data_IF_037838322095
#
_entry.id   IF_037838322095
#
_cell.length_a   1.000
_cell.length_b   1.000
_cell.length_c   1.000
_cell.angle_alpha   90.00
_cell.angle_beta   90.00
_cell.angle_gamma   90.00
#
_symmetry.space_group_name_H-M   'P 1'
#
loop_
_entity.id
_entity.type
_entity.pdbx_description
1 polymer ?
#
# COMPACT_ATOMS: atom_id res chain seq x y z
N UNK A 1 54.31 -25.89 33.57
CA UNK A 1 53.73 -24.74 33.33
C UNK A 1 51.90 -24.11 32.98
N UNK A 2 51.59 -24.17 34.21
CA UNK A 2 51.04 -23.04 34.81
C UNK A 2 49.78 -22.62 34.35
N UNK A 3 48.73 -23.56 34.16
CA UNK A 3 47.68 -22.92 35.73
C UNK A 3 46.72 -21.72 35.22
N UNK A 4 45.57 -22.39 35.21
CA UNK A 4 43.73 -21.92 35.52
C UNK A 4 43.72 -20.75 35.95
N UNK A 5 42.87 -19.82 35.88
CA UNK A 5 41.76 -19.39 36.19
C UNK A 5 41.17 -17.76 35.87
N UNK A 6 39.87 -18.79 36.04
CA UNK A 6 37.93 -18.38 36.88
C UNK A 6 37.84 -17.03 36.68
N UNK A 7 36.59 -16.73 36.43
CA UNK A 7 35.44 -15.89 36.48
C UNK A 7 35.60 -14.56 37.58
N UNK A 8 35.32 -13.74 37.50
CA UNK A 8 34.68 -12.64 38.55
C UNK A 8 33.65 -12.14 38.31
N UNK A 9 32.40 -12.44 38.31
CA UNK A 9 30.87 -11.27 38.72
C UNK A 9 31.35 -10.12 39.43
N UNK A 10 30.97 -9.03 38.73
CA UNK A 10 30.75 -7.86 39.42
C UNK A 10 29.97 -7.07 38.80
N UNK A 11 28.26 -6.62 38.58
CA UNK A 11 27.66 -6.32 39.96
C UNK A 11 26.88 -4.84 39.91
N UNK A 12 26.29 -4.79 38.38
CA UNK A 12 25.02 -3.58 38.80
C UNK A 12 24.40 -3.17 39.30
N UNK A 13 24.89 -2.54 40.86
CA UNK A 13 23.19 -2.26 41.94
C UNK A 13 22.87 -1.12 41.76
N UNK A 14 22.11 -0.49 41.87
CA UNK A 14 21.28 1.22 41.40
C UNK A 14 21.86 1.98 42.49
N UNK A 15 22.61 3.51 41.62
CA UNK A 15 23.38 4.33 42.10
C UNK A 15 21.99 4.94 43.42
N UNK A 16 22.28 5.34 44.66
CA UNK A 16 22.13 6.21 45.32
C UNK A 16 22.91 6.68 46.36
N UNK A 17 23.38 7.93 46.15
CA UNK A 17 24.78 8.11 46.78
C UNK A 17 25.05 9.77 46.88
N UNK A 18 24.72 10.64 47.38
CA UNK A 18 25.09 12.02 47.62
C UNK A 18 26.69 11.70 47.77
N UNK A 19 27.72 12.12 47.45
CA UNK A 19 29.59 12.12 47.64
C UNK A 19 29.85 13.29 47.27
N UNK A 20 30.33 14.47 48.26
CA UNK A 20 31.16 15.14 47.84
C UNK A 20 32.65 14.67 47.69
N UNK A 21 33.40 14.87 46.11
CA UNK A 21 34.67 14.44 45.92
C UNK A 21 35.86 15.47 46.96
N UNK A 22 36.42 15.48 47.68
CA UNK A 22 37.39 16.24 48.38
C UNK A 22 38.78 15.26 48.15
N UNK A 23 39.59 15.22 47.97
CA UNK A 23 40.72 14.88 47.81
C UNK A 23 41.57 14.58 46.40
N UNK A 24 42.51 15.85 46.36
CA UNK A 24 43.76 15.71 44.89
C UNK A 24 44.16 14.63 44.60
N UNK A 25 43.47 13.47 44.83
CA UNK A 25 44.17 12.12 44.09
C UNK A 25 43.14 11.23 43.16
N UNK A 26 41.92 12.35 43.17
CA UNK A 26 40.75 11.76 41.72
C UNK A 26 40.96 12.95 40.78
N UNK A 27 41.52 13.77 40.63
CA UNK A 27 41.99 14.73 39.75
C UNK A 27 43.19 14.12 39.04
N UNK A 28 44.05 12.81 38.94
CA UNK A 28 44.42 11.84 38.25
C UNK A 28 43.82 10.49 37.68
N UNK A 29 42.62 10.70 38.30
CA UNK A 29 42.07 9.57 36.98
C UNK A 29 41.47 10.14 35.63
N UNK A 30 40.95 11.64 36.14
CA UNK A 30 40.26 12.35 35.02
C UNK A 30 41.08 12.73 33.51
N UNK A 31 43.07 12.94 34.78
CA UNK A 31 44.13 13.18 33.55
C UNK A 31 44.46 11.87 32.54
N UNK A 32 44.00 10.78 32.98
CA UNK A 32 44.66 9.71 32.41
C UNK A 32 43.45 9.51 31.33
N UNK A 33 42.60 9.99 31.02
CA UNK A 33 41.61 9.60 29.95
C UNK A 33 42.43 9.79 28.75
N UNK A 34 43.28 9.82 28.01
CA UNK A 34 44.10 10.35 26.94
C UNK A 34 43.17 11.63 25.95
N UNK A 35 43.69 12.61 26.04
CA UNK A 35 43.28 14.24 25.23
C UNK A 35 42.90 13.46 23.78
N UNK A 36 43.83 12.18 23.32
CA UNK A 36 43.15 11.49 21.95
C UNK A 36 41.42 10.65 22.24
N UNK A 37 41.44 9.86 23.46
CA UNK A 37 40.42 9.07 23.83
C UNK A 37 38.69 9.65 23.86
N UNK A 38 39.13 11.60 24.65
CA UNK A 38 38.30 12.08 25.27
C UNK A 38 37.81 12.95 23.74
N UNK A 39 38.81 13.28 23.06
CA UNK A 39 39.06 13.66 21.58
C UNK A 39 38.37 12.93 20.30
N UNK A 40 38.17 11.42 20.89
CA UNK A 40 37.72 10.54 19.76
C UNK A 40 36.13 9.75 20.11
N UNK A 41 35.98 10.70 21.71
CA UNK A 41 34.46 10.18 22.03
C UNK A 41 33.58 11.79 21.66
N UNK A 42 34.24 12.55 21.78
CA UNK A 42 34.09 13.92 21.43
C UNK A 42 33.82 13.68 19.44
N UNK A 43 34.75 13.48 18.87
CA UNK A 43 35.67 13.37 17.30
C UNK A 43 34.33 11.76 16.76
N UNK A 44 33.98 11.17 17.45
CA UNK A 44 32.99 10.23 17.33
C UNK A 44 31.01 11.15 17.08
N UNK A 45 31.29 11.87 18.07
CA UNK A 45 29.90 13.02 17.61
C UNK A 45 30.07 14.08 15.92
N UNK A 46 30.79 13.88 15.42
CA UNK A 46 30.56 14.54 14.18
C UNK A 46 29.50 13.96 13.43
N UNK A 47 28.50 14.14 13.63
CA UNK A 47 27.34 13.94 13.01
C UNK A 47 26.72 15.50 12.65
N UNK A 48 27.07 16.16 11.23
CA UNK A 48 26.77 17.80 11.87
C UNK A 48 25.69 17.76 11.55
N UNK A 49 24.72 18.18 12.80
CA UNK A 49 23.32 18.31 13.25
C UNK A 49 22.85 19.56 12.12
N UNK A 50 21.80 18.35 11.17
CA UNK A 50 21.27 19.49 9.90
C UNK A 50 20.46 20.08 10.40
N UNK A 51 20.31 21.54 10.95
CA UNK A 51 19.27 22.14 11.41
C UNK A 51 18.55 22.90 9.97
N UNK A 52 16.99 22.21 9.60
CA UNK A 52 16.39 22.47 8.93
C UNK A 52 15.39 24.21 9.27
N UNK A 53 15.89 25.19 8.75
CA UNK A 53 15.06 25.90 8.91
C UNK A 53 15.14 27.01 10.73
N UNK A 54 16.07 26.76 10.75
CA UNK A 54 15.95 27.46 12.07
C UNK A 54 15.41 26.67 13.70
N UNK A 55 14.55 25.78 12.80
CA UNK A 55 13.50 25.25 13.82
C UNK A 55 13.61 23.48 13.81
N UNK A 56 14.11 22.81 13.39
CA UNK A 56 14.11 21.05 13.44
C UNK A 56 15.80 20.79 13.31
N UNK A 57 16.25 20.02 14.35
CA UNK A 57 17.09 19.45 14.04
C UNK A 57 16.92 17.73 13.62
N UNK A 58 17.38 18.09 11.97
CA UNK A 58 17.37 16.33 11.24
C UNK A 58 18.14 15.80 11.76
N UNK A 59 17.37 13.88 12.35
CA UNK A 59 18.63 13.05 12.34
C UNK A 59 18.03 12.15 11.17
N UNK A 60 18.40 10.63 11.97
CA UNK A 60 17.99 9.68 11.00
C UNK A 60 17.14 9.73 9.79
N UNK A 61 17.26 9.07 9.27
CA UNK A 61 16.40 8.33 8.00
C UNK A 61 15.42 7.40 8.45
N UNK A 62 14.43 7.85 7.96
CA UNK A 62 13.22 6.82 8.58
C UNK A 62 12.66 5.77 7.64
N UNK A 63 12.62 6.40 6.00
CA UNK A 63 11.96 5.93 5.09
C UNK A 63 12.48 6.73 3.35
N UNK A 64 12.01 6.06 2.71
CA UNK A 64 12.80 6.64 1.16
C UNK A 64 11.29 6.28 0.49
N UNK A 65 10.74 7.26 -0.55
CA UNK A 65 9.97 6.89 -1.75
C UNK A 65 10.62 7.73 -3.34
N UNK A 66 9.29 7.64 -3.73
CA UNK A 66 10.17 7.93 -5.39
C UNK A 66 10.92 9.44 -5.60
N UNK A 67 9.66 10.00 -4.71
CA UNK A 67 9.67 11.51 -4.99
C UNK A 67 9.93 12.33 -3.63
N UNK A 68 10.14 11.54 -2.69
CA UNK A 68 9.98 11.85 -0.97
C UNK A 68 11.54 11.44 -0.37
N UNK A 69 11.51 11.91 0.72
CA UNK A 69 12.69 11.45 1.64
C UNK A 69 11.92 11.80 3.56
N UNK A 70 12.22 11.04 4.38
CA UNK A 70 11.46 10.89 5.30
C UNK A 70 12.25 10.18 6.38
N UNK A 71 12.23 11.83 7.35
CA UNK A 71 14.05 11.86 8.60
C UNK A 71 12.87 12.18 9.75
N UNK A 72 13.69 11.40 10.74
CA UNK A 72 13.14 12.02 12.10
C UNK A 72 14.03 13.28 12.23
N UNK A 73 13.07 13.87 13.45
CA UNK A 73 13.59 15.21 13.72
C UNK A 73 13.06 16.02 15.01
N UNK A 74 14.20 16.88 15.55
CA UNK A 74 12.97 16.99 16.52
C UNK A 74 12.95 19.00 16.48
N UNK A 75 11.66 19.29 17.21
CA UNK A 75 11.74 20.62 17.24
C UNK A 75 12.32 21.16 18.05
N UNK A 76 12.69 22.46 17.55
CA UNK A 76 14.13 22.95 18.71
C UNK A 76 13.93 23.48 19.87
N UNK A 77 12.66 24.48 19.70
CA UNK A 77 11.85 25.35 20.43
C UNK A 77 10.87 24.11 21.73
N UNK A 78 10.32 23.12 20.88
CA UNK A 78 9.91 22.45 21.93
C UNK A 78 10.01 21.18 22.37
N UNK A 79 11.56 20.56 22.08
CA UNK A 79 11.56 18.86 21.96
C UNK A 79 11.06 18.22 21.08
N UNK A 80 9.96 18.45 20.89
CA UNK A 80 8.74 17.29 20.11
C UNK A 80 9.18 16.67 18.73
N UNK A 81 9.50 15.39 19.06
CA UNK A 81 10.22 14.46 17.87
C UNK A 81 8.92 14.79 16.78
N UNK A 82 8.89 14.68 15.88
CA UNK A 82 8.63 14.38 14.01
C UNK A 82 9.14 13.89 13.44
N UNK A 83 8.88 13.34 12.19
CA UNK A 83 8.56 13.13 10.71
C UNK A 83 8.52 13.90 9.89
N UNK A 84 9.65 14.49 9.43
CA UNK A 84 9.72 15.62 8.23
C UNK A 84 9.85 14.50 6.83
N UNK A 85 8.84 14.78 6.25
CA UNK A 85 8.71 14.12 4.51
C UNK A 85 9.31 15.18 3.63
N UNK A 86 10.52 15.10 3.43
CA UNK A 86 10.89 16.42 2.75
C UNK A 86 11.25 16.04 0.84
N UNK A 87 9.88 16.90 0.16
CA UNK A 87 9.77 16.44 -1.05
C UNK A 87 10.30 17.18 -2.37
N UNK A 88 11.14 16.91 -3.07
CA UNK A 88 11.71 17.61 -4.36
C UNK A 88 10.56 18.09 -5.06
N UNK A 89 10.62 19.51 -5.21
CA UNK A 89 9.84 20.50 -6.07
C UNK A 89 9.85 19.74 -7.99
N UNK A 90 11.33 20.02 -8.37
CA UNK A 90 11.23 19.73 -9.41
C UNK A 90 10.82 18.28 -9.90
N UNK A 91 11.29 17.52 -9.25
CA UNK A 91 10.91 15.91 -9.67
C UNK A 91 9.55 15.89 -9.66
N UNK A 92 8.33 16.73 -8.41
CA UNK A 92 7.40 15.91 -9.03
C UNK A 92 6.55 17.28 -9.75
N UNK A 93 7.22 18.24 -10.11
CA UNK A 93 6.42 19.20 -10.98
C UNK A 93 6.75 18.88 -12.48
N UNK A 94 7.75 18.02 -12.44
CA UNK A 94 8.06 17.13 -14.00
C UNK A 94 6.81 16.32 -14.33
N UNK A 95 6.84 15.72 -13.33
CA UNK A 95 5.68 14.51 -13.25
C UNK A 95 4.16 14.76 -12.64
N UNK A 96 4.00 16.32 -12.96
CA UNK A 96 2.43 17.14 -12.24
C UNK A 96 2.24 16.86 -11.24
N UNK A 97 2.53 16.21 -10.36
CA UNK A 97 2.01 16.22 -8.79
C UNK A 97 1.64 17.04 -7.54
N UNK A 98 2.35 18.38 -8.07
CA UNK A 98 2.30 19.23 -7.44
C UNK A 98 0.52 19.15 -7.04
N UNK A 99 -0.56 19.04 -7.84
CA UNK A 99 -2.02 19.65 -7.93
C UNK A 99 -2.29 18.31 -6.75
N UNK A 100 -1.43 17.55 -6.81
CA UNK A 100 -2.36 16.15 -5.57
C UNK A 100 -1.33 16.51 -4.10
N UNK A 101 -0.04 17.55 -4.27
CA UNK A 101 0.37 17.62 -3.06
C UNK A 101 -0.41 18.45 -2.24
N UNK A 102 -0.81 19.52 -3.07
CA UNK A 102 -2.12 20.87 -2.77
C UNK A 102 -2.82 19.92 -2.03
N UNK A 103 -3.79 18.87 -2.64
CA UNK A 103 -4.85 18.62 -2.08
C UNK A 103 -4.32 17.73 -0.87
N UNK A 104 -3.55 17.07 -1.17
CA UNK A 104 -2.78 16.05 0.47
C UNK A 104 -2.84 17.47 1.48
N UNK A 105 -1.92 18.32 1.63
CA UNK A 105 -2.29 19.18 2.81
C UNK A 105 -3.64 20.44 2.99
N UNK A 106 -4.32 20.39 1.78
CA UNK A 106 -5.68 20.50 2.15
C UNK A 106 -6.45 19.64 2.79
N UNK A 107 -6.36 18.25 2.54
CA UNK A 107 -7.09 17.15 3.36
C UNK A 107 -6.54 17.18 5.09
N UNK A 108 -4.92 16.80 5.07
CA UNK A 108 -4.17 17.14 5.71
C UNK A 108 -4.80 17.98 7.35
N UNK A 109 -5.07 19.53 6.73
CA UNK A 109 -4.95 20.27 7.43
C UNK A 109 -7.08 20.48 8.36
N UNK A 110 -7.61 19.40 7.53
CA UNK A 110 -9.05 19.37 7.69
C UNK A 110 -9.49 18.42 8.70
N UNK A 111 -8.44 16.82 8.69
CA UNK A 111 -8.63 15.49 9.62
C UNK A 111 -7.79 15.81 10.69
N UNK A 112 -8.36 16.11 12.20
CA UNK A 112 -7.89 16.12 13.17
C UNK A 112 -8.34 14.54 14.17
N UNK A 113 -7.96 13.61 14.49
CA UNK A 113 -8.36 12.17 15.13
C UNK A 113 -6.99 11.42 15.20
N UNK A 114 -6.91 11.34 17.05
CA UNK A 114 -6.18 10.02 17.37
C UNK A 114 -5.67 8.99 16.56
N UNK A 115 -6.27 8.36 15.65
CA UNK A 115 -5.99 7.82 14.75
C UNK A 115 -5.67 7.84 13.49
N UNK A 116 -5.39 9.42 13.15
CA UNK A 116 -4.99 9.91 11.75
C UNK A 116 -3.78 10.12 12.02
N UNK A 117 -2.50 10.41 11.03
CA UNK A 117 -1.17 10.31 11.48
C UNK A 117 -1.40 12.17 10.95
N UNK A 118 -1.35 13.06 12.21
CA UNK A 118 -1.29 14.61 12.24
C UNK A 118 -0.33 15.30 11.61
N UNK A 119 -0.76 16.06 10.62
CA UNK A 119 -0.01 17.08 9.62
C UNK A 119 0.41 18.60 11.00
N UNK A 120 1.21 18.82 11.55
CA UNK A 120 1.73 19.82 12.13
C UNK A 120 2.09 20.56 11.69
N UNK A 121 2.66 21.12 10.37
CA UNK A 121 2.86 22.46 9.34
C UNK A 121 3.70 21.75 8.25
N UNK A 122 3.43 23.20 7.02
CA UNK A 122 4.53 23.06 5.94
C UNK A 122 4.59 23.53 5.87
N UNK A 123 6.27 23.40 5.31
CA UNK A 123 7.20 24.36 5.29
C UNK A 123 7.99 24.57 3.42
N UNK A 124 8.79 25.14 2.98
CA UNK A 124 9.02 25.28 1.85
C UNK A 124 10.46 25.78 1.55
N UNK A 125 11.33 25.33 0.62
CA UNK A 125 12.38 26.34 -0.03
C UNK A 125 12.19 26.45 -1.64
N UNK A 126 13.06 26.70 -1.76
CA UNK A 126 13.33 27.26 -3.64
C UNK A 126 13.25 25.76 -4.17
N UNK A 127 14.01 24.72 -3.42
CA UNK A 127 13.96 23.57 -4.47
C UNK A 127 12.77 22.44 -3.75
N UNK A 128 12.40 22.56 -2.63
CA UNK A 128 12.16 21.67 -1.83
C UNK A 128 10.10 21.90 -0.88
N UNK A 129 9.80 20.59 -0.77
CA UNK A 129 8.01 21.15 0.13
C UNK A 129 9.02 20.17 0.87
N UNK A 130 8.23 20.84 2.20
CA UNK A 130 8.30 19.73 3.94
C UNK A 130 7.17 19.97 4.43
N UNK A 131 6.91 18.50 4.94
CA UNK A 131 5.70 17.99 5.85
C UNK A 131 6.22 17.73 7.19
N UNK A 132 5.90 18.52 7.96
CA UNK A 132 5.91 18.16 9.57
C UNK A 132 4.93 17.55 10.42
N UNK A 133 5.20 16.48 10.55
CA UNK A 133 4.20 15.33 10.70
C UNK A 133 4.32 14.60 12.49
N UNK A 134 3.94 14.24 12.58
CA UNK A 134 3.44 13.32 13.94
C UNK A 134 4.60 12.04 13.53
N UNK A 135 5.43 12.03 14.89
CA UNK A 135 6.76 11.24 14.95
C UNK A 135 5.66 9.79 15.42
N UNK A 136 5.19 8.85 14.55
CA UNK A 136 4.61 7.38 14.59
C UNK A 136 6.12 6.28 14.83
N UNK A 137 6.41 6.22 16.17
CA UNK A 137 7.29 5.87 16.93
C UNK A 137 8.02 4.25 16.60
N UNK A 138 6.46 3.60 16.46
CA UNK A 138 6.25 2.31 16.94
C UNK A 138 6.37 1.56 15.09
N UNK A 139 6.45 2.50 14.37
CA UNK A 139 6.79 2.48 12.91
C UNK A 139 5.38 1.57 11.86
N UNK A 140 5.35 0.77 10.55
CA UNK A 140 4.35 0.09 10.43
C UNK A 140 4.18 -1.03 10.63
N UNK A 141 2.80 -1.04 10.72
CA UNK A 141 2.29 -2.15 11.25
C UNK A 141 2.24 -3.44 10.68
N UNK A 142 2.69 -3.39 8.98
CA UNK A 142 2.81 -4.26 8.45
C UNK A 142 3.95 -5.62 8.56
N UNK A 143 5.54 -4.73 9.22
CA UNK A 143 6.50 -5.03 9.84
C UNK A 143 6.44 -5.98 11.40
N UNK A 144 5.40 -5.71 12.14
CA UNK A 144 4.85 -6.45 12.64
C UNK A 144 3.88 -7.78 12.42
N UNK A 145 2.93 -7.66 11.29
CA UNK A 145 2.59 -8.69 10.42
C UNK A 145 2.82 -9.72 10.23
N UNK A 146 4.27 -9.11 9.19
CA UNK A 146 4.96 -10.02 8.39
C UNK A 146 5.47 -11.01 9.51
N UNK A 147 5.71 -10.81 10.88
CA UNK A 147 6.43 -11.41 12.10
C UNK A 147 5.32 -13.05 12.30
N UNK A 148 4.02 -12.62 12.01
CA UNK A 148 3.00 -13.34 12.48
C UNK A 148 2.17 -13.66 12.45
N UNK A 149 0.66 -13.87 12.31
CA UNK A 149 -0.80 -13.37 12.60
C UNK A 149 -0.50 -13.24 14.18
N UNK A 150 -1.98 -12.12 14.04
CA UNK A 150 -2.33 -11.44 15.20
C UNK A 150 -3.17 -12.36 16.08
N UNK A 151 -3.29 -12.38 17.38
CA UNK A 151 -4.96 -12.76 17.61
C UNK A 151 -5.74 -11.92 17.66
N UNK A 152 -6.95 -12.54 17.78
CA UNK A 152 -8.10 -11.69 16.99
C UNK A 152 -8.47 -10.37 18.37
N UNK A 153 -8.41 -10.85 19.43
CA UNK A 153 -7.85 -9.45 20.08
C UNK A 153 -6.92 -8.15 19.80
N UNK A 154 -5.56 -8.62 19.41
CA UNK A 154 -5.29 -7.32 18.94
C UNK A 154 -5.46 -6.86 17.91
N UNK A 155 -5.98 -7.68 16.83
CA UNK A 155 -6.37 -7.63 15.66
C UNK A 155 -7.61 -6.65 15.57
N UNK A 156 -8.36 -7.17 16.54
CA UNK A 156 -10.13 -6.10 16.85
C UNK A 156 -9.43 -4.70 17.50
N UNK A 157 -8.76 -4.61 18.49
CA UNK A 157 -7.92 -3.56 19.06
C UNK A 157 -7.33 -2.37 17.86
N UNK A 158 -7.06 -3.37 16.76
CA UNK A 158 -6.41 -2.15 16.03
C UNK A 158 -7.13 -1.99 14.37
N UNK A 159 -8.20 -2.91 14.48
CA UNK A 159 -9.74 -3.17 13.43
C UNK A 159 -10.37 -1.47 14.00
N UNK A 160 -10.80 -1.54 15.31
CA UNK A 160 -11.89 -0.54 16.04
C UNK A 160 -10.91 0.70 15.69
N UNK A 161 -9.92 0.60 16.17
CA UNK A 161 -8.95 2.19 15.93
C UNK A 161 -8.90 2.91 14.13
N UNK A 162 -8.90 1.62 13.59
CA UNK A 162 -8.73 1.67 12.42
C UNK A 162 -10.47 2.36 11.61
N UNK A 163 -11.66 1.75 12.06
CA UNK A 163 -12.90 1.95 12.21
C UNK A 163 -12.95 3.65 12.28
N UNK A 164 -12.24 3.90 13.40
CA UNK A 164 -12.74 4.75 14.38
C UNK A 164 -11.63 6.14 13.56
N UNK A 165 -10.99 6.02 13.30
CA UNK A 165 -10.54 6.83 12.11
C UNK A 165 -10.91 7.26 10.86
N UNK A 166 -11.42 6.29 9.98
CA UNK A 166 -11.47 6.38 8.75
C UNK A 166 -13.24 6.46 8.92
N UNK A 167 -13.92 6.69 10.16
CA UNK A 167 -15.64 6.88 10.07
C UNK A 167 -15.26 8.95 10.32
N UNK A 168 -14.39 9.06 11.05
CA UNK A 168 -14.04 10.50 11.30
C UNK A 168 -13.75 11.20 9.81
N UNK A 169 -13.03 10.49 9.23
CA UNK A 169 -12.73 11.09 7.85
C UNK A 169 -13.86 11.10 6.87
N UNK A 170 -14.62 10.02 6.88
CA UNK A 170 -16.13 9.48 5.44
C UNK A 170 -16.82 10.67 6.02
N UNK A 171 -17.03 11.11 7.56
CA UNK A 171 -17.94 12.08 7.81
C UNK A 171 -17.72 13.44 7.48
N UNK A 172 -16.38 13.79 7.19
CA UNK A 172 -15.94 15.09 6.35
C UNK A 172 -15.82 14.93 5.00
N UNK A 173 -16.45 14.29 4.15
CA UNK A 173 -16.36 13.84 2.60
C UNK A 173 -14.63 13.49 2.03
N UNK A 174 -13.89 13.07 3.25
CA UNK A 174 -12.70 12.47 3.07
C UNK A 174 -12.09 10.90 2.82
N UNK A 175 -11.97 10.28 1.85
CA UNK A 175 -12.11 9.43 1.34
C UNK A 175 -10.35 9.10 1.26
N UNK A 176 -9.76 7.66 2.08
CA UNK A 176 -8.61 7.47 1.59
C UNK A 176 -8.31 6.73 0.77
N UNK A 177 -8.88 5.66 0.04
CA UNK A 177 -8.70 5.11 -1.27
C UNK A 177 -7.23 4.03 -1.56
N UNK A 178 -6.52 4.63 -0.38
CA UNK A 178 -5.40 3.58 -0.80
C UNK A 178 -4.82 2.84 0.38
N UNK A 179 -5.87 2.35 1.21
CA UNK A 179 -5.61 1.69 2.89
C UNK A 179 -5.05 0.69 2.60
N UNK A 180 -4.14 0.39 3.37
CA UNK A 180 -2.81 -0.85 3.45
C UNK A 180 -2.01 -1.22 4.21
N UNK A 181 -1.70 -1.93 4.83
CA UNK A 181 -0.84 -2.18 6.17
C UNK A 181 0.64 -1.56 5.86
N UNK A 182 0.70 -0.90 5.00
CA UNK A 182 2.24 0.13 4.54
C UNK A 182 1.76 1.29 5.16
N UNK A 183 0.35 1.82 4.83
CA UNK A 183 -0.08 3.29 5.14
C UNK A 183 -0.92 2.99 6.89
N UNK A 184 -0.49 2.33 7.57
CA UNK A 184 -0.77 1.65 8.68
C UNK A 184 0.07 1.93 9.92
N UNK A 185 0.59 3.27 10.68
CA UNK A 185 1.96 3.16 11.48
C UNK A 185 1.08 3.09 12.76
N UNK A 186 2.14 2.95 13.66
CA UNK A 186 1.65 2.70 15.22
C UNK A 186 2.86 4.06 16.28
N UNK A 187 2.03 4.58 16.89
CA UNK A 187 2.53 5.54 17.61
C UNK A 187 3.28 4.56 18.85
N UNK A 188 4.05 5.23 20.07
CA UNK A 188 4.81 5.23 21.26
C UNK A 188 4.31 4.34 21.92
N UNK A 189 2.74 4.23 22.22
CA UNK A 189 1.73 3.67 22.83
C UNK A 189 1.19 2.37 21.82
N UNK A 190 1.68 1.93 20.98
CA UNK A 190 0.79 0.94 19.66
C UNK A 190 -0.47 1.24 19.35
N UNK A 191 -0.57 2.71 19.38
CA UNK A 191 -2.26 2.66 18.88
C UNK A 191 -2.06 3.02 17.35
N UNK A 192 -2.91 2.63 16.60
CA UNK A 192 -3.04 3.59 14.79
C UNK A 192 -2.92 4.35 14.27
N UNK A 193 -1.79 4.80 13.44
CA UNK A 193 -2.37 6.20 12.95
C UNK A 193 -2.47 5.26 11.44
N UNK A 194 -3.48 6.11 10.76
CA UNK A 194 -3.52 5.96 9.91
C UNK A 194 -2.83 6.63 8.56
N UNK A 195 -1.79 6.93 7.42
CA UNK A 195 -1.13 8.12 7.21
C UNK A 195 -1.04 7.69 5.30
N UNK A 196 -0.36 8.74 5.18
CA UNK A 196 -1.02 9.10 3.72
C UNK A 196 -2.08 9.04 2.61
N UNK A 197 -2.54 10.18 3.05
CA UNK A 197 -3.79 10.90 2.09
C UNK A 197 -3.16 11.09 0.75
N UNK A 198 -2.47 11.09 0.43
CA UNK A 198 -1.46 11.77 -0.93
C UNK A 198 -1.60 11.20 -1.92
N UNK A 199 -2.58 10.37 -1.93
CA UNK A 199 -2.49 9.21 -3.88
C UNK A 199 -4.24 9.04 -3.80
N UNK A 200 -4.93 9.21 -3.08
CA UNK A 200 -6.36 8.95 -2.73
C UNK A 200 -6.87 9.40 -4.30
N UNK A 201 -6.66 10.32 -4.42
CA UNK A 201 -7.34 11.46 -5.28
C UNK A 201 -7.23 10.94 -7.06
N UNK A 202 -6.43 9.53 -7.38
CA UNK A 202 -6.01 9.89 -8.33
C UNK A 202 -6.74 8.84 -9.19
N UNK A 203 -8.20 8.63 -8.82
CA UNK A 203 -8.64 7.77 -10.34
C UNK A 203 -9.00 8.90 -11.52
N UNK A 204 -8.68 9.89 -11.60
CA UNK A 204 -9.33 11.15 -12.43
C UNK A 204 -8.33 11.79 -13.21
N UNK A 205 -6.54 12.00 -12.83
CA UNK A 205 -5.67 12.49 -13.65
C UNK A 205 -5.23 11.87 -14.76
N UNK A 206 -6.40 11.94 -16.06
CA UNK A 206 -5.77 11.42 -17.17
C UNK A 206 -5.14 13.09 -18.18
N UNK A 207 -3.94 12.72 -17.88
CA UNK A 207 -3.32 13.57 -19.15
C UNK A 207 -3.32 13.50 -20.48
N UNK A 208 -3.55 14.04 -21.83
CA UNK A 208 -3.65 14.04 -22.70
C UNK A 208 -2.87 13.13 -23.78
N UNK A 209 -2.51 12.66 -23.11
CA UNK A 209 -1.07 11.28 -23.64
C UNK A 209 -1.93 10.15 -23.60
N UNK A 210 -2.22 9.80 -22.75
CA UNK A 210 -3.16 8.24 -22.55
C UNK A 210 -2.10 7.12 -21.76
N UNK A 211 -0.79 8.30 -21.72
CA UNK A 211 0.05 7.27 -21.05
C UNK A 211 -0.41 7.21 -19.09
N UNK A 212 -0.99 5.82 -18.74
CA UNK A 212 -0.74 5.70 -16.98
C UNK A 212 0.31 5.31 -16.86
N UNK A 213 1.02 6.31 -16.56
CA UNK A 213 2.44 5.92 -15.20
C UNK A 213 2.32 6.13 -14.01
N UNK A 214 2.08 4.78 -13.02
CA UNK A 214 2.17 4.38 -12.21
C UNK A 214 0.79 4.34 -11.88
N UNK A 215 0.41 2.57 -11.68
CA UNK A 215 -0.21 2.16 -10.91
C UNK A 215 -0.07 2.06 -9.46
N UNK A 216 -0.70 3.37 -8.90
CA UNK A 216 -0.12 3.19 -7.47
C UNK A 216 -1.83 2.77 -6.79
N UNK A 217 -1.14 1.74 -6.17
CA UNK A 217 -2.06 0.59 -5.38
C UNK A 217 -1.75 -0.85 -5.48
N UNK A 218 -1.20 -1.57 -4.45
CA UNK A 218 -1.63 -2.71 -4.59
C UNK A 218 -2.84 -3.54 -4.85
N UNK A 219 -2.66 -4.33 -6.08
CA UNK A 219 -3.85 -4.95 -6.32
C UNK A 219 -4.53 -5.58 -5.64
N UNK A 220 -4.40 -5.73 -4.20
CA UNK A 220 -4.60 -6.84 -3.33
C UNK A 220 -5.78 -5.86 -2.71
N UNK A 221 -5.93 -4.80 -2.48
CA UNK A 221 -6.86 -4.17 -1.73
C UNK A 221 -7.82 -3.33 -2.41
N UNK A 222 -7.63 -3.17 -3.62
CA UNK A 222 -8.73 -2.19 -4.33
C UNK A 222 -9.87 -3.29 -4.43
N UNK A 223 -11.28 -2.26 -3.93
CA UNK A 223 -12.45 -2.72 -4.38
C UNK A 223 -12.79 -3.27 -6.15
N UNK A 224 -13.93 -4.03 -5.63
CA UNK A 224 -14.23 -5.40 -6.65
C UNK A 224 -14.62 -3.93 -7.86
N UNK A 225 -15.43 -2.93 -7.38
CA UNK A 225 -16.02 -1.98 -7.57
C UNK A 225 -15.53 -0.63 -8.43
N UNK A 226 -14.32 -0.58 -8.05
CA UNK A 226 -12.60 0.42 -8.40
C UNK A 226 -11.99 -0.48 -9.71
N UNK A 227 -12.11 -1.38 -9.58
CA UNK A 227 -11.64 -3.07 -10.55
C UNK A 227 -12.61 -2.78 -11.66
N UNK A 228 -13.96 -3.12 -10.93
CA UNK A 228 -15.00 -3.05 -12.51
C UNK A 228 -15.22 -1.49 -13.19
N UNK A 229 -14.82 -0.47 -12.12
CA UNK A 229 -15.36 1.16 -12.46
C UNK A 229 -14.34 1.66 -13.35
N UNK A 230 -13.06 1.14 -13.53
CA UNK A 230 -12.06 1.25 -15.09
C UNK A 230 -13.08 1.61 -16.30
N UNK A 231 -14.40 1.90 -16.61
CA UNK A 231 -15.54 1.84 -17.29
C UNK A 231 -16.15 3.13 -16.70
N UNK A 232 -16.79 3.59 -16.01
CA UNK A 232 -17.34 4.56 -15.87
C UNK A 232 -16.89 6.13 -16.04
N UNK A 233 -16.49 6.15 -17.47
CA UNK A 233 -16.44 7.10 -18.15
C UNK A 233 -16.93 7.24 -19.44
N UNK A 234 -17.97 6.49 -19.74
CA UNK A 234 -19.09 6.70 -21.23
C UNK A 234 -18.81 7.97 -21.38
N UNK A 235 -18.05 8.60 -22.59
CA UNK A 235 -18.00 8.81 -23.66
C UNK A 235 -17.64 7.89 -24.70
N UNK A 236 -18.13 6.82 -24.66
CA UNK A 236 -17.73 5.75 -25.76
C UNK A 236 -16.61 5.22 -26.20
N UNK A 237 -16.21 3.88 -25.18
CA UNK A 237 -15.44 3.10 -26.40
C UNK A 237 -14.57 2.60 -25.42
N UNK A 238 -14.18 2.09 -24.39
CA UNK A 238 -13.48 1.14 -24.04
C UNK A 238 -14.02 0.05 -22.63
N UNK A 239 -14.30 -1.09 -23.34
CA UNK A 239 -15.03 -2.05 -22.24
C UNK A 239 -13.57 -3.10 -22.15
N UNK A 240 -13.09 -3.39 -21.24
CA UNK A 240 -12.20 -3.93 -20.65
C UNK A 240 -12.99 -5.30 -19.99
N UNK A 241 -12.87 -6.33 -20.30
CA UNK A 241 -13.44 -7.68 -19.89
C UNK A 241 -12.32 -8.20 -18.92
N UNK A 242 -12.41 -8.91 -18.14
CA UNK A 242 -11.49 -9.40 -16.80
C UNK A 242 -12.71 -10.52 -16.61
N UNK A 243 -12.04 -11.25 -16.10
CA UNK A 243 -12.46 -12.95 -15.29
C UNK A 243 -11.42 -13.30 -14.38
N UNK A 244 -11.36 -13.40 -12.99
CA UNK A 244 -10.29 -14.51 -12.45
C UNK A 244 -10.87 -16.21 -11.94
N UNK A 245 -9.74 -16.53 -11.55
CA UNK A 245 -9.42 -18.13 -12.03
C UNK A 245 -8.31 -18.79 -11.31
N UNK A 246 -8.87 -20.01 -10.66
CA UNK A 246 -7.92 -20.78 -9.57
C UNK A 246 -6.67 -21.86 -10.49
N UNK A 247 -7.05 -21.70 -11.74
CA UNK A 247 -6.12 -22.30 -12.73
C UNK A 247 -4.91 -21.63 -12.61
N UNK A 248 -3.66 -22.54 -12.75
CA UNK A 248 -1.90 -22.11 -13.22
C UNK A 248 -2.16 -21.20 -14.63
N UNK A 249 -1.37 -20.55 -14.10
CA UNK A 249 -0.86 -19.45 -15.55
C UNK A 249 -1.07 -20.81 -17.15
N UNK A 250 -0.36 -21.32 -16.87
CA UNK A 250 0.50 -22.63 -18.07
C UNK A 250 -0.92 -23.28 -18.30
N UNK A 251 -2.06 -23.46 -17.63
CA UNK A 251 -3.45 -23.78 -18.06
C UNK A 251 -3.84 -22.28 -19.28
N UNK A 252 -4.60 -21.41 -18.30
CA UNK A 252 -4.97 -20.34 -18.89
C UNK A 252 -4.22 -20.18 -20.21
N UNK A 253 -2.93 -20.25 -20.69
CA UNK A 253 -2.53 -19.72 -21.47
C UNK A 253 -2.39 -21.03 -22.36
N UNK A 254 -2.58 -22.15 -22.42
CA UNK A 254 -3.36 -23.24 -22.52
C UNK A 254 -4.37 -22.74 -23.61
N UNK A 255 -5.40 -22.65 -23.15
CA UNK A 255 -6.87 -22.50 -23.24
C UNK A 255 -6.71 -20.90 -24.00
N UNK A 256 -5.69 -19.91 -24.01
CA UNK A 256 -5.99 -19.17 -24.66
C UNK A 256 -5.59 -19.46 -26.77
N UNK A 257 -4.57 -19.89 -25.94
CA UNK A 257 -4.01 -20.95 -27.62
C UNK A 257 -4.74 -21.89 -28.08
N UNK A 258 -5.79 -22.39 -27.50
CA UNK A 258 -6.45 -23.08 -27.98
C UNK A 258 -7.90 -22.45 -28.73
N UNK A 259 -8.33 -21.54 -27.92
CA UNK A 259 -9.36 -20.67 -28.51
C UNK A 259 -8.49 -19.31 -30.01
N UNK A 260 -7.64 -19.08 -29.66
CA UNK A 260 -6.53 -18.56 -30.93
C UNK A 260 -6.93 -19.45 -32.48
N UNK A 261 -6.55 -20.97 -31.99
CA UNK A 261 -6.54 -21.73 -32.87
C UNK A 261 -7.28 -21.81 -33.86
N UNK A 262 -9.20 -22.14 -32.16
CA UNK A 262 -10.36 -21.74 -33.19
C UNK A 262 -10.84 -20.43 -33.81
N UNK A 263 -10.92 -19.56 -33.42
CA UNK A 263 -10.80 -18.23 -34.07
C UNK A 263 -10.14 -17.91 -34.98
N UNK A 264 -9.34 -18.40 -35.40
CA UNK A 264 -7.89 -18.36 -36.36
C UNK A 264 -7.31 -17.03 -35.77
N UNK A 265 -7.18 -16.57 -34.90
CA UNK A 265 -6.49 -15.36 -34.58
C UNK A 265 -5.18 -15.71 -34.43
N UNK A 266 -4.25 -14.52 -34.89
CA UNK A 266 -2.91 -14.77 -34.71
C UNK A 266 -2.78 -14.34 -33.30
N UNK A 267 -1.48 -14.91 -32.71
CA UNK A 267 -0.87 -14.79 -31.38
C UNK A 267 0.57 -14.42 -32.10
N UNK A 268 0.60 -13.19 -31.14
CA UNK A 268 1.85 -12.14 -30.73
C UNK A 268 2.02 -11.80 -29.70
N UNK A 269 3.33 -12.84 -29.40
CA UNK A 269 3.78 -12.60 -27.89
C UNK A 269 4.93 -11.22 -27.71
N UNK A 270 4.11 -10.09 -26.47
CA UNK A 270 5.17 -9.15 -26.17
C UNK A 270 6.24 -9.50 -25.13
N UNK A 271 7.06 -8.74 -24.87
CA UNK A 271 8.30 -8.70 -24.15
C UNK A 271 7.82 -8.82 -22.61
N UNK A 272 6.72 -8.58 -22.31
CA UNK A 272 6.58 -8.15 -21.32
C UNK A 272 5.17 -8.95 -20.71
N UNK A 273 4.95 -10.29 -20.99
CA UNK A 273 4.24 -11.08 -20.82
C UNK A 273 2.64 -10.66 -21.16
N UNK A 274 2.67 -9.74 -21.64
CA UNK A 274 0.89 -9.53 -22.69
C UNK A 274 0.87 -10.58 -23.76
N UNK A 275 -0.02 -10.96 -24.26
CA UNK A 275 -0.51 -11.94 -25.30
C UNK A 275 -1.72 -11.13 -26.35
N UNK A 276 -0.73 -10.41 -27.28
CA UNK A 276 -1.85 -10.33 -28.49
C UNK A 276 -2.11 -11.00 -29.48
N UNK A 277 -3.75 -11.18 -29.27
CA UNK A 277 -4.67 -11.79 -30.41
C UNK A 277 -5.48 -10.90 -31.56
N UNK A 278 -4.86 -11.39 -32.96
CA UNK A 278 -5.39 -10.63 -33.75
C UNK A 278 -6.49 -11.14 -34.25
N UNK A 279 -7.11 -10.74 -34.94
CA UNK A 279 -8.79 -10.53 -36.25
C UNK A 279 -7.84 -10.97 -37.04
N UNK A 280 -8.67 -12.25 -37.84
CA UNK A 280 -7.66 -12.50 -39.27
C UNK A 280 -8.43 -11.85 -40.82
N UNK A 281 -9.59 -10.82 -40.09
CA UNK A 281 -10.15 -10.05 -41.22
C UNK A 281 -10.28 -8.65 -40.44
N UNK A 282 -10.32 -8.04 -41.72
CA UNK A 282 -9.99 -6.56 -41.18
C UNK A 282 -11.59 -5.86 -41.31
N UNK A 283 -11.89 -5.38 -40.05
CA UNK A 283 -12.96 -4.54 -40.06
C UNK A 283 -13.07 -3.02 -40.23
N UNK A 284 -14.17 -2.44 -40.16
CA UNK A 284 -14.15 -0.82 -40.79
C UNK A 284 -13.04 0.19 -40.27
N UNK A 285 -12.46 -0.62 -39.19
CA UNK A 285 -11.46 0.58 -38.18
C UNK A 285 -10.06 -0.07 -38.27
N UNK A 286 -10.01 -1.12 -39.26
CA UNK A 286 -9.00 -2.07 -39.60
C UNK A 286 -8.88 -3.34 -38.70
N UNK A 287 -7.98 -4.13 -38.78
CA UNK A 287 -7.72 -5.40 -37.81
C UNK A 287 -8.18 -5.15 -36.42
N UNK A 288 -8.75 -5.93 -36.11
CA UNK A 288 -9.24 -6.29 -34.84
C UNK A 288 -8.12 -6.68 -33.93
N UNK A 289 -7.45 -5.81 -32.69
CA UNK A 289 -6.81 -6.70 -32.18
C UNK A 289 -6.88 -6.18 -30.59
N UNK A 290 -6.46 -7.73 -29.80
CA UNK A 290 -6.32 -7.73 -28.65
C UNK A 290 -5.20 -7.81 -27.58
N UNK A 291 -5.33 -7.50 -26.75
CA UNK A 291 -4.14 -7.80 -25.89
C UNK A 291 -4.94 -8.01 -24.59
N UNK A 292 -4.40 -9.43 -24.36
CA UNK A 292 -4.88 -10.08 -22.96
C UNK A 292 -2.95 -10.37 -22.19
N UNK A 293 -3.33 -9.90 -20.62
CA UNK A 293 -2.20 -10.00 -19.69
C UNK A 293 -2.75 -11.31 -18.49
N UNK A 294 -2.04 -11.34 -18.29
CA UNK A 294 -2.36 -12.33 -17.16
C UNK A 294 -1.82 -12.21 -15.40
N UNK A 295 -2.46 -12.08 -14.62
CA UNK A 295 -1.73 -10.97 -13.70
C UNK A 295 -1.82 -12.56 -12.72
N UNK A 296 -1.07 -12.53 -12.07
CA UNK A 296 -0.87 -13.51 -10.73
C UNK A 296 -1.15 -12.63 -9.19
N UNK A 297 -2.21 -13.16 -8.68
CA UNK A 297 -2.56 -12.27 -7.88
C UNK A 297 -1.95 -13.26 -5.91
N UNK A 298 -1.99 -14.21 -6.71
CA UNK A 298 -1.08 -15.79 -5.52
C UNK A 298 -0.90 -16.66 -5.90
N UNK A 299 -0.28 -17.65 -6.01
CA UNK A 299 0.27 -18.83 -6.56
C UNK A 299 -0.51 -20.01 -6.97
N UNK A 300 -1.74 -19.95 -6.65
CA UNK A 300 -3.21 -20.62 -7.47
C UNK A 300 -4.36 -19.45 -7.48
N UNK A 301 -4.13 -18.17 -7.91
CA UNK A 301 -5.08 -17.28 -8.28
C UNK A 301 -4.65 -16.11 -9.03
N UNK A 302 -5.54 -16.36 -10.17
CA UNK A 302 -4.73 -15.20 -11.51
C UNK A 302 -6.01 -14.24 -11.22
N UNK A 303 -5.74 -12.95 -12.25
CA UNK A 303 -6.55 -12.70 -13.05
C UNK A 303 -6.10 -12.23 -14.52
N UNK A 304 -7.17 -12.58 -15.30
CA UNK A 304 -6.97 -12.19 -16.61
C UNK A 304 -7.66 -10.94 -16.82
N UNK A 305 -6.95 -10.07 -17.89
CA UNK A 305 -7.72 -9.33 -18.56
C UNK A 305 -7.90 -9.19 -20.08
N UNK A 306 -8.65 -9.12 -20.58
CA UNK A 306 -9.08 -9.06 -22.30
C UNK A 306 -9.35 -7.45 -22.66
N UNK A 307 -7.87 -6.78 -23.06
CA UNK A 307 -8.29 -5.34 -24.06
C UNK A 307 -8.15 -5.05 -25.08
N UNK A 308 -9.63 -4.37 -25.43
CA UNK A 308 -8.89 -3.92 -26.90
C UNK A 308 -8.21 -3.04 -27.05
N UNK A 309 -6.73 -3.04 -28.03
CA UNK A 309 -5.97 -2.55 -28.00
C UNK A 309 -5.98 -1.47 -29.90
N UNK A 310 -6.99 -2.42 -30.87
CA UNK A 310 -7.51 -1.65 -32.16
C UNK A 310 -8.46 -2.60 -32.56
N UNK A 311 -9.28 -1.66 -33.64
CA UNK A 311 -10.06 -2.40 -34.25
C UNK A 311 -11.45 -1.77 -33.42
N UNK A 312 -12.35 -2.20 -34.61
CA UNK A 312 -14.30 -1.67 -34.12
C UNK A 312 -14.60 -2.72 -32.46
N UNK A 313 -15.43 -1.60 -31.95
CA UNK A 313 -16.06 -1.64 -30.56
C UNK A 313 -16.75 -2.71 -30.51
N UNK A 314 -17.72 -2.68 -31.67
CA UNK A 314 -18.85 -3.41 -31.69
C UNK A 314 -18.57 -5.04 -32.06
N UNK A 315 -17.30 -4.95 -32.80
CA UNK A 315 -16.54 -6.18 -33.13
C UNK A 315 -16.11 -7.10 -32.14
N UNK A 316 -15.37 -6.37 -31.23
CA UNK A 316 -15.20 -6.58 -30.18
C UNK A 316 -15.71 -7.02 -29.33
N UNK A 317 -17.04 -6.51 -28.64
CA UNK A 317 -18.19 -6.80 -27.58
C UNK A 317 -18.90 -8.07 -28.68
N UNK A 318 -18.99 -8.51 -29.78
CA UNK A 318 -19.60 -9.52 -30.19
C UNK A 318 -18.24 -11.03 -30.13
N UNK A 319 -17.09 -10.82 -30.39
CA UNK A 319 -16.33 -11.40 -30.37
C UNK A 319 -15.77 -12.17 -28.51
N UNK A 320 -16.01 -11.01 -28.02
CA UNK A 320 -16.06 -11.21 -26.41
C UNK A 320 -17.06 -12.15 -25.78
N UNK A 321 -18.60 -11.35 -26.33
CA UNK A 321 -19.77 -12.38 -26.20
C UNK A 321 -19.62 -13.62 -26.27
N UNK A 322 -19.72 -13.86 -27.95
CA UNK A 322 -20.22 -14.85 -28.58
C UNK A 322 -19.23 -15.92 -28.88
N UNK A 323 -17.98 -15.74 -28.43
CA UNK A 323 -16.98 -16.41 -28.78
C UNK A 323 -15.70 -17.05 -27.72
N UNK A 324 -15.32 -15.82 -27.21
CA UNK A 324 -13.89 -16.24 -25.87
C UNK A 324 -15.45 -16.39 -24.56
N UNK A 325 -15.75 -15.46 -24.30
CA UNK A 325 -16.61 -16.07 -22.82
C UNK A 325 -16.98 -17.12 -22.57
N UNK A 326 -17.95 -18.00 -24.24
CA UNK A 326 -18.05 -19.44 -23.85
C UNK A 326 -16.96 -20.30 -24.00
N UNK A 327 -16.05 -19.69 -24.43
CA UNK A 327 -14.50 -20.98 -24.64
C UNK A 327 -13.73 -20.88 -23.10
N UNK A 328 -14.27 -19.77 -22.35
CA UNK A 328 -13.07 -20.03 -21.14
C UNK A 328 -14.22 -20.53 -19.91
N UNK A 329 -15.46 -20.92 -19.97
CA UNK A 329 -16.52 -20.92 -18.86
C UNK A 329 -15.95 -21.70 -18.18
N UNK A 330 -14.92 -22.61 -18.36
CA UNK A 330 -14.92 -24.11 -17.31
C UNK A 330 -13.30 -23.61 -16.84
N UNK A 331 -13.00 -22.54 -16.82
CA UNK A 331 -11.62 -21.97 -16.24
C UNK A 331 -12.20 -20.91 -15.90
N UNK A 332 -13.18 -20.32 -15.58
CA UNK A 332 -13.67 -18.87 -15.01
C UNK A 332 -14.67 -18.95 -13.73
N UNK A 333 -13.68 -18.33 -12.79
CA UNK A 333 -14.32 -18.16 -11.31
C UNK A 333 -15.20 -17.21 -11.11
N UNK A 334 -15.31 -16.35 -11.82
CA UNK A 334 -16.01 -15.14 -12.09
C UNK A 334 -15.89 -13.81 -13.12
N UNK A 335 -16.19 -13.63 -14.22
CA UNK A 335 -16.63 -12.28 -14.71
C UNK A 335 -16.58 -11.44 -14.06
N UNK A 336 -15.93 -10.03 -14.32
CA UNK A 336 -15.87 -8.67 -14.13
C UNK A 336 -15.62 -7.95 -15.00
N UNK A 337 -17.37 -7.01 -15.35
CA UNK A 337 -17.61 -6.62 -15.67
C UNK A 337 -18.52 -5.94 -16.96
N UNK A 338 -19.94 -7.27 -16.64
CA UNK A 338 -20.84 -7.16 -17.24
C UNK A 338 -22.39 -7.21 -16.33
N UNK A 339 -23.04 -6.10 -16.99
CA UNK A 339 -24.78 -6.11 -16.12
C UNK A 339 -25.11 -8.05 -16.88
N UNK A 340 -25.29 -8.76 -15.79
CA UNK A 340 -26.64 -9.46 -15.53
C UNK A 340 -26.47 -11.25 -14.90
N UNK A 341 -26.89 -10.77 -13.31
CA UNK A 341 -27.22 -12.16 -12.79
C UNK A 341 -27.14 -13.46 -12.66
N UNK A 342 -26.38 -13.75 -11.76
CA UNK A 342 -26.60 -15.23 -11.21
C UNK A 342 -27.40 -16.03 -11.79
N UNK A 343 -27.56 -17.63 -11.90
CA UNK A 343 -28.49 -18.14 -11.23
C UNK A 343 -27.92 -18.70 -9.72
N UNK A 344 -28.79 -18.43 -8.95
CA UNK A 344 -28.53 -19.54 -7.58
C UNK A 344 -28.53 -20.81 -7.81
N UNK A 345 -27.99 -22.13 -7.92
CA UNK A 345 -28.13 -23.54 -7.24
C UNK A 345 -27.19 -23.90 -6.91
N UNK A 346 -27.58 -25.03 -5.53
CA UNK A 346 -26.60 -25.90 -4.91
C UNK A 346 -25.59 -25.42 -4.05
N UNK A 347 -26.74 -24.88 -3.02
CA UNK A 347 -26.75 -25.04 -1.63
C UNK A 347 -27.97 -25.81 -1.01
N UNK A 348 -28.02 -26.80 -1.57
CA UNK A 348 -28.88 -27.69 -0.39
C UNK A 348 -28.21 -29.12 -0.55
N UNK A 349 -28.14 -29.00 1.47
CA UNK A 349 -28.06 -30.50 1.81
C UNK A 349 -26.66 -30.31 3.31
N UNK A 350 -27.79 -29.72 4.09
CA UNK A 350 -28.00 -29.98 5.34
C UNK A 350 -29.00 -29.79 6.01
N UNK A 351 -29.40 -30.94 7.07
CA UNK A 351 -31.27 -31.26 7.40
C UNK A 351 -31.46 -30.03 8.52
N UNK A 352 -33.34 -30.22 8.32
CA UNK A 352 -33.62 -29.76 9.81
C UNK A 352 -34.35 -30.75 9.89
N UNK A 353 -34.54 -31.60 11.04
CA UNK A 353 -35.20 -32.89 11.42
C UNK A 353 -37.37 -32.44 11.51
N UNK A 354 -37.51 -33.53 11.11
CA UNK A 354 -39.02 -33.25 11.23
C UNK A 354 -39.90 -33.22 12.72
N UNK A 355 -41.27 -32.24 12.29
CA UNK A 355 -41.98 -32.28 13.42
C UNK A 355 -42.52 -33.26 13.68
N UNK A 356 -42.73 -33.27 15.25
CA UNK A 356 -43.54 -34.58 15.72
C UNK A 356 -45.39 -34.47 14.97
N UNK A 357 -46.33 -35.65 15.04
CA UNK A 357 -47.22 -35.32 15.13
C UNK A 357 -48.05 -35.11 16.56
N UNK A 358 -49.56 -34.09 16.42
CA UNK A 358 -49.90 -33.12 17.06
C UNK A 358 -50.86 -34.32 17.54
N UNK A 359 -50.75 -34.40 18.87
CA UNK A 359 -52.05 -35.16 19.79
C UNK A 359 -53.36 -34.93 19.54
N UNK A 360 -54.33 -34.90 19.26
CA UNK A 360 -55.50 -34.22 19.29
C UNK A 360 -56.70 -34.74 20.94
N UNK A 361 -57.34 -34.05 21.51
CA UNK A 361 -57.61 -34.96 22.45
C UNK A 361 -59.11 -35.53 21.89
N UNK A 362 -59.49 -36.61 22.49
CA UNK A 362 -60.78 -37.30 22.57
C UNK A 362 -61.63 -37.13 23.42
N UNK A 363 -62.94 -36.90 22.86
CA UNK A 363 -64.15 -36.86 23.75
C UNK A 363 -64.58 -38.13 24.07
#
# INVERSE_FOLDING_TARGET
MGSTLQWAHVGYGPLTGRGVFNSTEDQGIVSLMNMTLVVAIIATMDERRTILMERYEIGRQLGQGNFAKVYFARNLTSGQAVAIKMIDKEKVTRVGLMVQIKREISIMRLVRHPNILQLFEVMASKSKIYFVLEYAKGGELFKKISKGKFSEDVARRYFHQLISGIDYCHSRGVYHRDLKPENLLLDENESLKVSDFGLSALSESKRHDGLLHTTCGTPAYVAPEVLSRRGYDERYGRREERFTTRQPAATIFAKLNELARRLKLKIKKKENGVVKLVAPKEGMKGFLELDTEIFELAPSFHLVEFRKSNGDTIEYQKLMKEDIRPALKDIVWAWQGGQHQQPEQFMQGEQQPSPLPSQQPQN
#
